data_IF_304402635692
#
_entry.id   IF_304402635692
#
_cell.length_a   1.000
_cell.length_b   1.000
_cell.length_c   1.000
_cell.angle_alpha   90.00
_cell.angle_beta   90.00
_cell.angle_gamma   90.00
#
_symmetry.space_group_name_H-M   'P 1'
#
loop_
_entity.id
_entity.type
_entity.pdbx_description
1 polymer ?
#
# COMPACT_ATOMS: atom_id res chain seq x y z
N UNK A 1 -24.59 2.43 -30.16
CA UNK A 1 -24.95 1.42 -28.99
C UNK A 1 -26.41 1.00 -29.17
N UNK A 2 -26.28 -0.23 -28.63
CA UNK A 2 -27.17 -1.00 -28.52
C UNK A 2 -28.52 -1.01 -27.41
N UNK A 3 -29.48 -1.18 -27.10
CA UNK A 3 -30.62 -1.12 -26.20
C UNK A 3 -29.65 -1.67 -24.55
N UNK A 4 -29.00 -2.87 -24.80
CA UNK A 4 -28.09 -3.12 -23.68
C UNK A 4 -27.10 -2.25 -23.31
N UNK A 5 -26.28 -1.76 -24.60
CA UNK A 5 -25.50 -0.92 -23.63
C UNK A 5 -25.57 0.35 -23.18
N UNK A 6 -27.12 0.53 -23.76
CA UNK A 6 -27.83 2.45 -22.92
C UNK A 6 -28.49 1.30 -21.74
N UNK A 7 -28.58 0.62 -21.19
CA UNK A 7 -29.04 0.11 -19.98
C UNK A 7 -28.17 -0.17 -19.17
N UNK A 8 -26.70 -0.96 -19.82
CA UNK A 8 -25.14 -1.13 -18.81
C UNK A 8 -24.99 0.39 -18.60
N UNK A 9 -24.70 1.44 -19.36
CA UNK A 9 -24.65 2.89 -19.03
C UNK A 9 -25.33 3.76 -18.06
N UNK A 10 -26.68 2.97 -17.93
CA UNK A 10 -27.72 4.19 -17.04
C UNK A 10 -27.44 3.41 -15.87
N UNK A 11 -27.06 1.90 -15.37
CA UNK A 11 -26.82 1.62 -14.50
C UNK A 11 -25.38 2.14 -13.25
N UNK A 12 -24.41 2.29 -14.56
CA UNK A 12 -23.09 3.23 -14.30
C UNK A 12 -23.36 4.13 -13.40
N UNK A 13 -24.33 4.91 -14.42
CA UNK A 13 -24.82 6.59 -13.83
C UNK A 13 -25.16 6.24 -12.88
N UNK A 14 -26.28 5.52 -12.55
CA UNK A 14 -26.92 5.71 -11.36
C UNK A 14 -26.04 5.05 -9.76
N UNK A 15 -25.02 4.25 -9.97
CA UNK A 15 -23.91 3.83 -9.27
C UNK A 15 -23.32 5.05 -9.03
N UNK A 16 -23.12 6.03 -9.94
CA UNK A 16 -22.05 7.00 -9.60
C UNK A 16 -23.02 8.44 -9.13
N UNK A 17 -24.55 8.33 -9.16
CA UNK A 17 -25.15 9.49 -8.57
C UNK A 17 -25.42 9.11 -6.78
N UNK A 18 -24.98 8.05 -6.35
CA UNK A 18 -24.40 7.49 -5.18
C UNK A 18 -23.39 7.69 -4.24
N UNK A 19 -22.83 8.34 -5.32
CA UNK A 19 -21.09 8.75 -5.34
C UNK A 19 -20.14 7.05 -4.99
N UNK A 20 -20.68 6.14 -5.06
CA UNK A 20 -19.90 5.06 -5.77
C UNK A 20 -18.48 5.53 -6.99
N UNK A 21 -17.53 5.34 -6.32
CA UNK A 21 -15.86 5.56 -7.13
C UNK A 21 -16.04 5.33 -8.39
N UNK A 22 -15.58 6.08 -9.36
CA UNK A 22 -15.68 5.15 -10.72
C UNK A 22 -15.00 4.08 -10.82
N UNK A 23 -14.03 3.98 -10.47
CA UNK A 23 -12.73 2.38 -10.24
C UNK A 23 -13.67 1.62 -9.85
N UNK A 24 -14.49 1.64 -8.48
CA UNK A 24 -15.45 0.75 -8.53
C UNK A 24 -16.58 0.30 -9.34
N UNK A 25 -16.56 1.20 -10.11
CA UNK A 25 -18.19 1.30 -10.86
C UNK A 25 -17.44 0.54 -12.50
N UNK A 26 -16.09 0.60 -12.75
CA UNK A 26 -15.59 0.37 -13.74
C UNK A 26 -14.96 -1.43 -13.32
N UNK A 27 -14.84 -1.69 -11.91
CA UNK A 27 -14.04 -2.71 -11.62
C UNK A 27 -12.66 -2.63 -12.05
N UNK A 28 -11.67 -1.46 -12.19
CA UNK A 28 -10.14 -1.27 -12.83
C UNK A 28 -10.12 0.44 -12.05
N UNK A 29 -8.51 0.20 -11.67
CA UNK A 29 -8.17 1.60 -11.57
C UNK A 29 -6.64 1.31 -12.35
N UNK A 30 -5.90 2.05 -12.59
CA UNK A 30 -4.69 2.42 -13.37
C UNK A 30 -3.80 2.84 -12.24
N UNK A 31 -2.64 1.91 -11.79
CA UNK A 31 -1.57 2.21 -11.21
C UNK A 31 -0.20 2.25 -11.75
N UNK A 32 0.71 3.07 -11.90
CA UNK A 32 2.09 2.95 -12.52
C UNK A 32 2.03 2.45 -14.44
N UNK A 33 0.97 2.93 -15.21
CA UNK A 33 0.90 2.16 -16.40
C UNK A 33 0.00 0.97 -16.75
N UNK A 34 -0.37 0.26 -15.26
CA UNK A 34 -0.66 -1.08 -15.30
C UNK A 34 -2.25 -1.10 -15.00
N UNK A 35 -3.04 -2.19 -15.20
CA UNK A 35 -5.02 -1.66 -15.44
C UNK A 35 -4.37 -2.94 -14.19
N UNK A 36 -5.30 -2.84 -12.96
CA UNK A 36 -5.34 -3.43 -11.33
C UNK A 36 -7.02 -3.84 -11.53
N UNK A 37 -7.87 -5.09 -11.00
CA UNK A 37 -9.20 -5.26 -10.89
C UNK A 37 -8.79 -4.73 -9.14
N UNK A 38 -10.16 -3.70 -9.00
CA UNK A 38 -10.16 -3.32 -7.73
C UNK A 38 -11.87 -3.84 -7.37
N UNK A 39 -12.21 -3.48 -6.47
CA UNK A 39 -13.33 -3.92 -6.00
C UNK A 39 -13.98 -3.06 -4.35
N UNK A 40 -14.62 -2.84 -3.61
CA UNK A 40 -15.17 -2.60 -2.22
C UNK A 40 -14.24 -3.42 -1.42
N UNK A 41 -13.99 -4.33 -1.92
CA UNK A 41 -12.75 -4.87 -0.63
C UNK A 41 -11.37 -4.50 -0.24
N UNK A 42 -10.99 -3.42 -1.35
CA UNK A 42 -9.68 -2.79 -1.06
C UNK A 42 -9.80 -1.21 -1.37
N UNK A 43 -8.89 -0.57 -1.21
CA UNK A 43 -8.63 0.57 -1.04
C UNK A 43 -8.06 0.50 -2.81
N UNK A 44 -8.74 2.01 -3.06
CA UNK A 44 -8.22 1.97 -4.89
C UNK A 44 -6.90 2.77 -5.02
N UNK A 45 -6.07 2.14 -5.62
CA UNK A 45 -4.34 2.74 -5.89
C UNK A 45 -4.75 4.25 -5.61
N UNK A 46 -4.04 4.66 -5.33
CA UNK A 46 -3.84 6.11 -5.34
C UNK A 46 -2.74 6.80 -5.93
N UNK A 47 -2.27 7.77 -6.81
CA UNK A 47 -1.69 8.51 -7.50
C UNK A 47 0.18 8.78 -6.34
N UNK A 48 -0.47 9.00 -5.66
CA UNK A 48 0.72 9.34 -4.14
C UNK A 48 1.30 8.17 -4.10
N UNK A 49 0.25 6.95 -4.39
CA UNK A 49 1.26 5.68 -4.14
C UNK A 49 2.14 4.72 -5.27
N UNK A 50 2.29 6.22 -5.98
CA UNK A 50 3.24 5.80 -7.37
C UNK A 50 4.86 6.11 -6.72
N UNK A 51 5.02 7.29 -6.13
CA UNK A 51 6.32 8.00 -5.55
C UNK A 51 7.03 6.72 -4.24
N UNK A 52 6.09 5.62 -3.97
CA UNK A 52 6.53 4.95 -2.57
C UNK A 52 7.33 4.28 -3.44
N UNK A 53 6.44 3.69 -4.75
CA UNK A 53 7.30 2.50 -5.95
C UNK A 53 8.06 3.27 -6.56
N UNK A 54 8.62 4.35 -6.75
CA UNK A 54 9.39 4.89 -7.80
C UNK A 54 10.67 4.98 -6.47
N UNK A 55 10.80 5.33 -5.53
CA UNK A 55 11.29 5.27 -4.35
C UNK A 55 11.93 4.01 -4.03
N UNK A 56 11.47 3.03 -3.81
CA UNK A 56 11.32 1.49 -3.93
C UNK A 56 12.23 0.58 -5.19
N UNK A 57 11.95 1.06 -6.46
CA UNK A 57 12.89 0.93 -7.67
C UNK A 57 14.19 1.64 -7.44
N UNK A 58 14.69 2.96 -7.00
CA UNK A 58 15.67 4.18 -7.12
C UNK A 58 16.55 2.87 -5.98
N UNK A 59 15.77 2.24 -4.28
CA UNK A 59 16.60 1.82 -3.68
C UNK A 59 17.09 0.37 -4.13
N UNK A 60 15.80 -0.48 -4.60
CA UNK A 60 16.64 -1.55 -5.05
C UNK A 60 17.50 -1.68 -6.17
N UNK A 61 17.36 -0.96 -7.24
CA UNK A 61 18.60 -1.01 -8.62
C UNK A 61 19.93 -1.30 -8.20
N UNK A 62 20.07 -1.04 -7.28
CA UNK A 62 21.54 -1.62 -6.62
C UNK A 62 21.65 -2.67 -6.44
N UNK A 63 20.80 -3.15 -5.69
CA UNK A 63 20.94 -4.98 -5.51
C UNK A 63 20.61 -5.83 -6.42
N UNK A 64 21.34 -6.89 -5.84
CA UNK A 64 21.82 -8.00 -7.23
C UNK A 64 19.89 -8.76 -7.29
N UNK A 65 19.98 -9.41 -5.78
CA UNK A 65 18.55 -10.08 -6.19
C UNK A 65 17.13 -9.91 -4.55
N UNK A 66 17.06 -8.46 -4.96
CA UNK A 66 16.41 -7.62 -3.53
C UNK A 66 15.32 -8.77 -2.82
N UNK A 67 15.37 -9.03 -1.72
CA UNK A 67 13.82 -9.26 -1.09
C UNK A 67 12.79 -7.92 -0.51
N UNK A 68 11.85 -8.13 -1.00
CA UNK A 68 11.12 -6.94 -0.63
C UNK A 68 9.37 -7.55 0.26
N UNK A 69 9.10 -7.36 1.14
CA UNK A 69 7.83 -7.00 1.84
C UNK A 69 6.86 -5.79 1.92
N UNK A 70 5.89 -6.50 1.24
CA UNK A 70 4.60 -5.66 0.96
C UNK A 70 3.16 -5.70 2.19
N UNK A 71 3.74 -4.95 3.27
CA UNK A 71 2.91 -4.60 4.22
C UNK A 71 1.35 -4.13 4.07
N UNK A 72 0.15 -4.54 3.93
CA UNK A 72 -1.31 -4.28 3.97
C UNK A 72 -1.25 -3.92 1.97
N UNK A 73 -0.89 -5.05 1.25
CA UNK A 73 -0.97 -5.32 0.52
C UNK A 73 -2.14 -4.78 -1.04
N UNK A 74 -3.25 -4.88 -0.37
CA UNK A 74 -4.36 -4.93 -0.71
C UNK A 74 -4.88 -5.23 -1.95
N UNK A 75 -5.23 -4.34 -3.13
CA UNK A 75 -5.26 -5.09 -4.58
C UNK A 75 -3.80 -5.81 -5.49
N UNK A 76 -3.12 -5.65 -4.32
CA UNK A 76 -1.47 -5.97 -4.94
C UNK A 76 -0.69 -4.74 -5.55
N UNK A 77 -1.51 -3.49 -5.83
CA UNK A 77 -0.62 -2.67 -6.17
C UNK A 77 0.80 -2.27 -6.45
N UNK A 78 1.01 -2.47 -4.92
CA UNK A 78 2.88 -1.80 -5.28
C UNK A 78 3.50 -3.48 -5.43
N UNK A 79 3.04 -4.17 -4.53
CA UNK A 79 3.99 -5.46 -4.60
C UNK A 79 4.38 -5.51 -6.52
N UNK A 80 2.63 -5.61 -6.92
CA UNK A 80 2.92 -6.39 -8.47
C UNK A 80 3.85 -4.94 -9.32
N UNK A 81 3.76 -4.25 -8.87
CA UNK A 81 4.22 -2.91 -9.98
C UNK A 81 5.63 -3.56 -9.73
N UNK A 82 5.98 -3.39 -8.44
CA UNK A 82 7.64 -3.72 -8.38
C UNK A 82 8.29 -4.90 -9.08
N UNK A 83 7.15 -6.45 -8.85
CA UNK A 83 7.41 -7.40 -10.09
C UNK A 83 7.10 -7.14 -11.29
N UNK A 84 6.72 -6.46 -11.91
CA UNK A 84 6.70 -5.83 -13.35
C UNK A 84 7.90 -5.07 -13.87
N UNK A 85 8.22 -4.37 -12.58
CA UNK A 85 9.48 -3.33 -12.84
C UNK A 85 11.31 -3.44 -12.32
N UNK A 86 11.06 -4.67 -11.61
CA UNK A 86 12.32 -5.37 -11.05
C UNK A 86 12.10 -6.83 -10.83
N UNK A 87 12.83 -7.38 -12.45
CA UNK A 87 12.26 -9.27 -12.40
C UNK A 87 12.95 -9.78 -11.37
N UNK A 88 14.09 -9.41 -10.55
CA UNK A 88 14.80 -9.71 -9.68
C UNK A 88 14.50 -9.88 -8.26
N UNK A 89 13.61 -9.11 -8.30
CA UNK A 89 12.99 -9.03 -6.63
C UNK A 89 12.14 -10.23 -6.34
N UNK A 90 12.60 -11.23 -5.06
CA UNK A 90 11.48 -11.93 -4.83
C UNK A 90 10.56 -11.13 -3.68
N UNK A 91 9.18 -10.86 -4.03
CA UNK A 91 8.43 -10.37 -2.99
C UNK A 91 7.20 -10.72 -2.57
N UNK A 92 7.26 -10.56 -0.97
CA UNK A 92 5.91 -11.12 0.28
C UNK A 92 5.04 -10.04 -0.14
N UNK A 93 3.80 -10.01 -0.45
CA UNK A 93 2.61 -9.08 -0.47
C UNK A 93 2.19 -9.75 0.64
N UNK A 94 1.54 -9.35 1.96
CA UNK A 94 0.45 -9.73 2.94
C UNK A 94 -0.83 -8.79 3.34
N UNK A 95 -1.62 -8.97 3.55
CA UNK A 95 -2.87 -8.55 4.14
C UNK A 95 -3.39 -9.59 4.76
N UNK A 96 -4.35 -9.07 6.01
CA UNK A 96 -4.99 -8.82 6.75
C UNK A 96 -6.48 -9.65 6.56
N UNK A 97 -6.82 -9.13 4.99
CA UNK A 97 -7.87 -9.42 4.37
C UNK A 97 -7.83 -10.44 3.55
N UNK A 98 -8.95 -11.77 3.80
CA UNK A 98 -8.38 -13.29 2.37
C UNK A 98 -9.06 -12.29 1.36
N UNK A 99 -9.97 -11.94 1.13
CA UNK A 99 -10.77 -10.98 0.42
C UNK A 99 -10.01 -9.96 -0.70
N UNK A 100 -8.99 -9.58 -0.11
CA UNK A 100 -7.99 -8.58 -0.42
C UNK A 100 -6.79 -9.16 -1.34
N UNK A 101 -6.12 -10.42 -0.34
CA UNK A 101 -5.48 -11.28 -1.15
C UNK A 101 -5.97 -12.44 -2.36
N UNK A 102 -6.85 -12.69 -2.45
CA UNK A 102 -7.87 -13.02 -3.53
C UNK A 102 -7.80 -12.32 -4.70
N UNK A 103 -7.99 -10.89 -4.63
CA UNK A 103 -8.07 -10.12 -5.71
C UNK A 103 -6.33 -9.90 -5.92
N UNK A 104 -6.09 -9.60 -4.94
CA UNK A 104 -4.36 -8.99 -5.57
C UNK A 104 -3.98 -10.64 -6.06
N UNK A 105 -3.94 -11.74 -5.72
CA UNK A 105 -3.69 -13.24 -6.56
C UNK A 105 -4.31 -12.98 -7.64
N UNK A 106 -5.92 -12.46 -8.09
CA UNK A 106 -6.12 -12.23 -9.49
C UNK A 106 -5.53 -11.49 -10.47
N UNK A 107 -5.06 -10.09 -9.93
CA UNK A 107 -4.60 -9.24 -10.63
C UNK A 107 -2.80 -10.14 -10.56
N UNK A 108 -2.27 -10.17 -9.89
CA UNK A 108 -0.93 -11.16 -10.41
C UNK A 108 -0.86 -12.46 -11.30
N UNK A 109 -2.24 -12.91 -11.67
CA UNK A 109 -2.70 -13.65 -12.51
C UNK A 109 -2.62 -12.65 -13.90
N UNK A 110 -3.76 -11.82 -14.01
CA UNK A 110 -3.74 -10.70 -15.11
C UNK A 110 -2.15 -10.22 -15.47
N UNK A 111 -1.48 -9.73 -14.48
CA UNK A 111 -0.39 -9.05 -14.97
C UNK A 111 0.80 -10.20 -15.26
N UNK A 112 0.56 -10.83 -15.32
CA UNK A 112 1.93 -12.11 -16.09
C UNK A 112 3.03 -11.97 -14.42
N UNK A 113 2.21 -12.34 -13.15
CA UNK A 113 3.80 -12.18 -11.70
C UNK A 113 3.34 -12.83 -10.98
N UNK A 114 2.58 -13.68 -11.18
CA UNK A 114 2.17 -14.85 -10.11
C UNK A 114 3.23 -15.96 -9.84
N UNK A 115 4.27 -15.65 -10.22
CA UNK A 115 5.47 -15.98 -10.43
C UNK A 115 6.59 -15.75 -9.07
N UNK A 116 6.40 -14.26 -8.60
CA UNK A 116 7.47 -13.40 -8.33
C UNK A 116 6.46 -12.99 -6.74
N UNK A 117 5.43 -12.92 -6.95
CA UNK A 117 5.06 -12.90 -5.44
C UNK A 117 4.54 -13.54 -5.01
N UNK A 118 4.88 -14.04 -3.11
CA UNK A 118 4.20 -14.26 -2.44
C UNK A 118 3.34 -14.08 -2.03
N UNK A 119 1.81 -14.71 -1.43
CA UNK A 119 0.72 -13.72 -0.88
C UNK A 119 0.53 -14.44 0.24
N UNK A 120 0.86 -13.74 1.49
CA UNK A 120 0.72 -14.32 2.99
C UNK A 120 -0.41 -13.19 3.86
N UNK A 121 -1.26 -14.43 3.93
CA UNK A 121 -2.65 -13.94 5.13
C UNK A 121 -1.95 -13.76 6.50
N UNK A 122 -2.08 -12.40 6.65
CA UNK A 122 -1.45 -12.50 8.50
C UNK A 122 -2.10 -11.31 8.70
N UNK A 123 -1.94 -10.64 10.11
CA UNK A 123 -2.08 -9.51 10.84
C UNK A 123 -1.02 -8.94 10.97
N UNK A 124 -0.12 -7.60 10.46
CA UNK A 124 1.24 -6.37 10.56
C UNK A 124 2.15 -7.63 10.08
N UNK A 125 3.03 -7.42 10.95
CA UNK A 125 4.41 -8.02 10.84
C UNK A 125 5.20 -9.26 10.92
N UNK A 126 3.68 -10.26 11.25
CA UNK A 126 3.39 -11.70 11.51
C UNK A 126 3.10 -12.72 10.19
N UNK A 127 3.34 -12.22 9.37
CA UNK A 127 3.67 -12.51 7.56
C UNK A 127 5.19 -12.92 7.36
N UNK A 128 6.00 -12.59 8.25
CA UNK A 128 7.78 -12.57 8.38
C UNK A 128 8.25 -13.62 9.49
N UNK A 129 8.36 -14.49 9.02
CA UNK A 129 9.05 -15.47 10.21
C UNK A 129 9.94 -15.29 11.21
N UNK A 130 10.10 -15.48 12.29
CA UNK A 130 11.33 -15.67 13.24
C UNK A 130 12.68 -15.24 12.54
N UNK A 131 13.25 -14.10 12.44
CA UNK A 131 14.46 -14.02 11.61
C UNK A 131 14.38 -14.33 10.15
N UNK A 132 13.39 -13.90 9.34
CA UNK A 132 13.15 -14.10 8.20
C UNK A 132 13.17 -12.57 7.85
N UNK A 133 14.21 -11.56 6.88
CA UNK A 133 14.94 -10.48 6.62
C UNK A 133 14.67 -9.97 5.52
N UNK A 134 14.15 -9.05 5.23
CA UNK A 134 13.84 -8.12 3.94
C UNK A 134 14.89 -7.18 3.62
N UNK A 135 15.21 -6.76 2.58
CA UNK A 135 16.03 -5.83 1.61
C UNK A 135 15.44 -4.27 2.15
N UNK A 136 13.56 -4.58 1.98
CA UNK A 136 13.15 -3.35 1.60
C UNK A 136 11.48 -4.14 2.33
N UNK A 137 10.93 -3.18 3.28
CA UNK A 137 9.43 -3.07 3.68
C UNK A 137 9.04 -1.79 3.14
N UNK A 138 7.96 -1.92 2.61
CA UNK A 138 6.86 -1.07 2.08
C UNK A 138 5.81 -1.15 2.97
N UNK A 139 4.69 -0.05 2.95
CA UNK A 139 3.63 0.01 3.35
C UNK A 139 2.55 1.32 3.04
N UNK A 140 1.46 0.99 2.72
CA UNK A 140 0.19 2.44 2.54
C UNK A 140 -0.55 1.78 3.96
N UNK A 141 -0.04 2.10 4.89
CA UNK A 141 -1.16 1.55 5.92
C UNK A 141 -2.54 2.28 5.95
N UNK A 142 -3.00 1.97 6.91
CA UNK A 142 -4.20 2.77 7.32
C UNK A 142 -3.35 3.98 8.07
N UNK A 143 -3.94 5.60 7.70
CA UNK A 143 -3.62 6.50 8.49
C UNK A 143 -4.70 7.47 9.54
N UNK A 144 -5.69 7.33 9.30
CA UNK A 144 -6.82 8.26 9.72
C UNK A 144 -7.02 7.45 10.43
N UNK A 145 -7.06 8.92 11.78
CA UNK A 145 -7.78 8.77 12.78
C UNK A 145 -9.23 8.42 12.99
N UNK A 146 -9.55 7.26 13.59
CA UNK A 146 -10.75 6.47 14.06
C UNK A 146 -12.13 7.89 13.51
N UNK A 147 -11.54 8.65 14.52
CA UNK A 147 -12.95 9.78 14.51
C UNK A 147 -13.46 11.03 13.63
N UNK A 148 -12.13 10.49 12.93
CA UNK A 148 -12.00 11.32 11.31
C UNK A 148 -12.80 10.86 10.37
N UNK A 149 -13.30 8.90 10.21
CA UNK A 149 -13.57 8.63 9.07
C UNK A 149 -14.71 8.93 8.85
N UNK A 150 -15.49 9.52 9.98
CA UNK A 150 -17.34 9.38 9.42
C UNK A 150 -17.02 10.98 8.83
N UNK A 151 -16.20 11.87 8.90
CA UNK A 151 -15.76 13.30 8.01
C UNK A 151 -15.37 13.08 6.87
N UNK A 152 -14.86 12.27 6.15
CA UNK A 152 -14.39 12.02 5.08
C UNK A 152 -15.60 11.75 4.04
N UNK A 153 -15.07 12.35 2.29
CA UNK A 153 -15.71 12.23 1.53
C UNK A 153 -16.78 11.13 1.35
N UNK A 154 -18.08 11.07 0.94
CA UNK A 154 -19.26 9.78 1.07
C UNK A 154 -18.42 8.89 0.30
N UNK A 155 -17.55 9.49 -1.14
CA UNK A 155 -16.88 8.45 -1.90
C UNK A 155 -16.09 7.67 -1.40
N UNK A 156 -15.08 7.76 -0.36
CA UNK A 156 -14.30 7.34 0.80
C UNK A 156 -14.84 6.27 1.52
N UNK A 157 -15.64 7.27 2.86
CA UNK A 157 -16.77 7.04 3.79
C UNK A 157 -17.30 5.86 3.71
N UNK A 158 -17.60 5.84 2.60
CA UNK A 158 -19.19 4.39 2.28
C UNK A 158 -18.91 3.19 1.48
N UNK A 159 -17.66 3.65 0.86
CA UNK A 159 -17.36 3.01 0.01
C UNK A 159 -15.85 1.97 -0.04
N UNK A 160 -14.86 3.18 0.41
CA UNK A 160 -13.54 2.02 0.79
C UNK A 160 -14.19 0.92 2.02
N UNK A 161 -13.26 0.07 2.27
CA UNK A 161 -13.33 -0.66 3.64
C UNK A 161 -12.61 0.11 4.52
N UNK A 162 -13.12 0.21 5.49
CA UNK A 162 -12.88 1.22 7.10
C UNK A 162 -11.84 0.62 7.68
N UNK A 163 -11.07 -0.83 7.44
CA UNK A 163 -10.00 -1.51 7.97
C UNK A 163 -8.51 -0.87 7.25
N UNK A 164 -9.22 -0.82 5.91
CA UNK A 164 -7.96 0.39 5.01
C UNK A 164 -7.94 1.85 5.05
N UNK A 165 -8.84 1.97 6.07
CA UNK A 165 -8.36 3.77 6.03
C UNK A 165 -8.21 4.08 7.99
N UNK A 166 -8.49 3.40 9.07
CA UNK A 166 -8.38 3.68 10.38
C UNK A 166 -7.25 2.82 10.79
N UNK A 167 -6.46 4.01 11.07
CA UNK A 167 -5.42 4.15 11.80
C UNK A 167 -5.09 4.42 13.00
N UNK A 168 -6.29 4.14 14.03
CA UNK A 168 -6.74 4.04 15.26
C UNK A 168 -6.89 5.19 15.46
N UNK A 169 -6.75 5.47 17.19
CA UNK A 169 -7.38 6.66 17.40
C UNK A 169 -6.77 7.71 17.26
N UNK A 170 -5.75 8.19 16.64
CA UNK A 170 -4.86 9.28 16.58
C UNK A 170 -3.86 8.86 14.95
N UNK A 171 -4.19 7.82 14.09
CA UNK A 171 -3.94 7.29 12.80
C UNK A 171 -2.67 6.97 12.60
N UNK A 172 -2.02 7.22 14.35
CA UNK A 172 -0.44 5.98 14.28
C UNK A 172 -0.34 4.90 14.47
N UNK A 173 -1.35 3.88 14.81
CA UNK A 173 -1.11 2.56 15.00
C UNK A 173 -0.17 1.81 14.15
N UNK A 174 -0.54 1.71 12.99
CA UNK A 174 0.38 1.37 12.19
C UNK A 174 2.00 1.50 11.87
N UNK A 175 2.30 2.63 12.09
CA UNK A 175 3.29 3.65 12.56
C UNK A 175 4.23 3.14 13.64
N UNK A 176 3.88 2.84 14.56
CA UNK A 176 3.61 2.18 16.38
C UNK A 176 4.62 0.66 16.06
N UNK A 177 3.60 0.16 15.18
CA UNK A 177 4.19 -1.55 14.78
C UNK A 177 5.38 -1.35 13.95
N UNK A 178 5.44 -0.63 12.93
CA UNK A 178 6.43 -0.50 12.21
C UNK A 178 7.84 0.46 12.95
N UNK A 179 7.68 1.17 13.74
CA UNK A 179 8.62 1.68 13.97
C UNK A 179 9.50 0.69 15.41
N UNK A 180 8.60 0.16 16.11
CA UNK A 180 8.65 -1.16 17.21
C UNK A 180 9.83 -2.36 16.48
N UNK A 181 8.79 -2.50 15.68
CA UNK A 181 8.90 -4.21 15.07
C UNK A 181 9.63 -4.32 13.36
N UNK A 182 9.38 -3.18 13.14
CA UNK A 182 10.08 -2.88 11.51
C UNK A 182 11.73 -3.45 11.59
N UNK A 183 12.13 -2.86 12.21
CA UNK A 183 14.16 -3.20 12.42
C UNK A 183 14.25 -4.78 12.17
N UNK A 184 13.96 -5.33 13.32
CA UNK A 184 14.07 -6.39 13.44
C UNK A 184 14.04 -7.52 12.23
N UNK A 185 13.29 -7.03 10.86
CA UNK A 185 13.17 -7.85 10.04
C UNK A 185 13.53 -7.41 8.68
N UNK A 186 14.90 -6.51 8.82
CA UNK A 186 15.37 -5.73 8.03
C UNK A 186 16.80 -6.48 7.84
N UNK A 187 17.24 -6.18 6.64
CA UNK A 187 19.14 -7.02 6.91
C UNK A 187 19.75 -5.43 7.39
N UNK A 188 21.04 -5.56 7.42
CA UNK A 188 22.06 -4.52 7.48
C UNK A 188 22.15 -3.47 6.36
N UNK A 189 21.88 -2.44 6.59
CA UNK A 189 22.13 -1.53 5.04
C UNK A 189 20.21 -1.09 4.36
N UNK A 190 19.34 -2.36 4.87
CA UNK A 190 17.97 -2.34 4.41
C UNK A 190 16.86 -0.97 4.42
N UNK A 191 15.89 -0.81 4.39
CA UNK A 191 15.18 0.43 4.34
C UNK A 191 13.29 -0.05 4.93
N UNK A 192 12.58 0.99 5.45
CA UNK A 192 11.29 0.80 5.50
C UNK A 192 11.15 2.13 4.84
N UNK A 193 9.97 1.58 3.76
CA UNK A 193 9.28 3.18 3.43
C UNK A 193 7.77 3.06 3.60
N UNK A 194 6.86 3.99 4.06
CA UNK A 194 5.77 4.27 4.09
C UNK A 194 5.28 5.45 3.69
N UNK A 195 3.73 5.40 3.26
CA UNK A 195 3.10 6.33 2.74
C UNK A 195 2.18 6.66 4.28
N UNK A 196 2.53 8.24 4.67
CA UNK A 196 1.29 8.42 5.60
C UNK A 196 0.38 9.93 4.57
N UNK A 197 -0.82 10.44 6.02
CA UNK A 197 -1.20 11.31 5.46
C UNK A 197 -0.60 12.98 5.81
N UNK A 198 -1.82 13.68 5.66
CA UNK A 198 -1.44 15.10 5.59
C UNK A 198 -0.81 15.21 7.38
N UNK A 199 0.04 16.95 7.47
CA UNK A 199 0.69 16.81 9.25
C UNK A 199 0.93 15.61 10.11
N UNK A 200 1.25 14.96 9.18
CA UNK A 200 1.68 13.81 10.07
C UNK A 200 3.50 13.12 10.39
N UNK A 201 4.01 14.36 9.40
CA UNK A 201 5.08 13.84 8.81
C UNK A 201 6.38 13.91 10.17
N UNK A 202 6.11 15.13 10.89
CA UNK A 202 6.75 15.15 12.28
C UNK A 202 6.94 14.10 13.58
N UNK A 203 5.40 13.94 13.50
CA UNK A 203 5.22 12.72 14.57
C UNK A 203 5.85 11.47 14.40
N UNK A 204 5.60 10.93 13.38
CA UNK A 204 6.28 9.71 12.35
C UNK A 204 7.92 9.90 12.60
N UNK A 205 8.06 10.74 12.16
CA UNK A 205 10.15 11.07 12.17
C UNK A 205 10.31 11.05 13.66
N UNK A 206 9.43 11.30 14.74
CA UNK A 206 10.03 11.55 16.27
C UNK A 206 9.63 10.19 16.83
N UNK A 207 9.16 9.39 16.46
CA UNK A 207 8.46 8.12 16.51
C UNK A 207 9.77 6.97 16.36
N UNK A 208 9.85 6.89 14.77
CA UNK A 208 11.00 6.16 14.42
C UNK A 208 12.02 6.52 15.13
N UNK A 209 12.55 7.93 15.12
CA UNK A 209 13.90 8.10 16.04
C UNK A 209 13.75 7.76 17.23
N UNK A 210 12.57 7.66 18.22
CA UNK A 210 12.94 7.48 19.49
C UNK A 210 12.81 5.82 19.41
N UNK A 211 12.36 5.09 18.48
CA UNK A 211 12.10 3.76 18.51
C UNK A 211 13.87 3.46 17.92
N UNK A 212 14.66 3.97 17.60
CA UNK A 212 16.17 4.11 17.49
C UNK A 212 16.65 3.65 16.39
N UNK A 213 15.61 4.20 15.12
CA UNK A 213 16.25 4.01 13.92
C UNK A 213 17.29 5.28 13.52
N UNK A 214 18.55 4.25 13.23
CA UNK A 214 19.29 5.33 12.78
C UNK A 214 19.66 6.12 11.99
N UNK A 215 18.47 6.54 10.85
CA UNK A 215 18.31 7.36 9.88
C UNK A 215 16.50 7.38 9.12
N UNK A 216 16.30 8.48 9.70
CA UNK A 216 14.70 8.87 9.05
C UNK A 216 14.59 10.33 8.63
N UNK A 217 14.19 9.87 7.17
CA UNK A 217 14.18 11.32 6.54
C UNK A 217 12.31 10.87 5.91
N UNK A 218 11.70 12.24 4.95
CA UNK A 218 10.52 12.01 4.69
C UNK A 218 10.83 12.77 3.23
N UNK A 219 10.18 12.22 1.80
CA UNK A 219 10.10 12.38 1.07
C UNK A 219 8.71 13.28 0.37
N UNK A 220 8.79 13.88 -0.52
CA UNK A 220 7.49 14.61 -0.54
C UNK A 220 6.78 14.43 -2.19
N UNK A 221 5.55 14.07 -2.20
CA UNK A 221 4.73 14.54 -3.22
C UNK A 221 5.17 15.35 -4.44
N UNK A 222 4.66 15.42 -6.15
CA UNK A 222 4.95 16.02 -6.80
C UNK A 222 4.02 17.60 -6.31
N UNK A 223 3.41 17.86 -5.68
CA UNK A 223 2.65 19.00 -4.94
C UNK A 223 3.58 19.62 -4.20
N UNK A 224 4.69 18.87 -3.38
CA UNK A 224 5.61 19.62 -2.31
C UNK A 224 5.07 19.01 -0.73
N UNK A 225 3.94 18.11 -0.48
CA UNK A 225 3.96 17.91 0.55
C UNK A 225 4.41 16.78 0.83
N UNK A 226 5.29 16.39 2.45
CA UNK A 226 5.94 15.21 3.10
C UNK A 226 4.76 13.96 2.56
N UNK A 227 4.98 12.75 1.65
CA UNK A 227 4.28 11.91 1.67
C UNK A 227 4.62 10.58 2.35
N UNK A 228 6.24 10.17 2.13
CA UNK A 228 6.35 9.12 2.32
C UNK A 228 7.44 9.17 3.45
N UNK A 229 7.25 8.38 4.52
CA UNK A 229 8.42 8.22 5.54
C UNK A 229 10.06 7.10 4.97
N UNK A 230 11.03 7.37 5.09
CA UNK A 230 12.12 6.59 4.86
C UNK A 230 12.94 5.95 6.05
N UNK A 231 12.86 5.20 6.56
CA UNK A 231 13.64 4.74 7.50
C UNK A 231 14.85 3.76 7.43
N UNK A 232 16.05 4.13 7.50
CA UNK A 232 16.88 3.01 7.47
C UNK A 232 17.47 2.29 8.51
N UNK A 233 17.75 0.88 8.16
CA UNK A 233 18.37 -0.12 8.74
C UNK A 233 19.69 0.08 9.56
N UNK A 234 20.33 -0.14 10.65
CA UNK A 234 21.85 0.25 10.83
C UNK A 234 22.81 -0.98 9.71
N UNK A 235 23.87 -0.10 9.92
CA UNK A 235 24.92 -1.34 8.94
C UNK A 235 25.06 -2.05 9.78
#
# INVERSE_FOLDING_TARGET
MTAEDLDRFSQRVERRTRREPLQHILGTANFLGYDFQVSAEVLIPRPETELLVELALEFLRHLPNPSVFDLGTGSGCIALALAKRCSKAGIIGSDVSKEALVLARANAVSLGTLGQVEFRHADGLAALAKGEQVDLILSNPPYIPTANIDTLQPEVRDHDPRLALDGGADGMLFYRLLAEEGQSHLKSGAKLMAEFGDGQAAAIVDLFSQAGWPSVTTANDLSHQPRIVIASAGH
#
